data_IF_556541012816
#
_entry.id   IF_556541012816
#
_cell.length_a   1.000
_cell.length_b   1.000
_cell.length_c   1.000
_cell.angle_alpha   90.00
_cell.angle_beta   90.00
_cell.angle_gamma   90.00
#
_symmetry.space_group_name_H-M   'P 1'
#
loop_
_entity.id
_entity.type
_entity.pdbx_description
1 polymer ?
#
# COMPACT_ATOMS: atom_id res chain seq x y z
N UNK A 1 -37.20 0.12 -14.13
CA UNK A 1 -37.22 0.87 -13.44
C UNK A 1 -36.59 2.30 -14.91
N UNK A 2 -35.44 2.14 -15.01
CA UNK A 2 -35.50 2.48 -16.29
C UNK A 2 -35.95 2.26 -17.87
N UNK A 3 -36.31 1.11 -17.48
CA UNK A 3 -36.72 0.45 -19.19
C UNK A 3 -35.67 -0.05 -20.00
N UNK A 4 -33.92 -0.06 -19.78
CA UNK A 4 -33.33 -0.65 -20.65
C UNK A 4 -31.96 -0.98 -19.41
N UNK A 5 -31.06 -1.66 -20.09
CA UNK A 5 -29.89 -2.27 -19.47
C UNK A 5 -29.20 -0.89 -19.72
N UNK A 6 -28.12 -0.66 -18.67
CA UNK A 6 -26.84 0.37 -18.99
C UNK A 6 -26.02 -0.10 -20.37
N UNK A 7 -25.84 0.76 -20.96
CA UNK A 7 -25.10 0.49 -21.80
C UNK A 7 -23.35 0.67 -21.61
N UNK A 8 -22.96 0.83 -20.51
CA UNK A 8 -21.77 0.82 -19.60
C UNK A 8 -21.71 0.58 -18.60
N UNK A 9 -20.51 -0.11 -17.69
CA UNK A 9 -20.75 -0.13 -16.36
C UNK A 9 -19.35 -0.44 -16.08
N UNK A 10 -19.26 0.65 -14.74
CA UNK A 10 -18.00 1.24 -14.57
C UNK A 10 -17.95 0.62 -12.71
N UNK A 11 -17.01 0.02 -12.36
CA UNK A 11 -16.43 -0.01 -10.65
C UNK A 11 -15.28 0.80 -10.44
N UNK A 12 -15.39 1.75 -9.51
CA UNK A 12 -14.55 2.45 -8.59
C UNK A 12 -14.39 2.06 -7.11
N UNK A 13 -13.16 1.62 -6.98
CA UNK A 13 -12.77 1.47 -5.42
C UNK A 13 -11.66 2.12 -4.84
N UNK A 14 -11.64 2.46 -3.51
CA UNK A 14 -10.54 2.79 -2.68
C UNK A 14 -10.18 1.51 -1.48
N UNK A 15 -9.12 1.34 -1.33
CA UNK A 15 -8.94 0.48 -0.59
C UNK A 15 -9.29 -1.74 -0.60
N UNK A 16 -10.11 -1.78 0.77
CA UNK A 16 -11.23 -2.84 0.24
C UNK A 16 -11.43 -2.65 -0.96
N UNK A 17 -12.45 -1.51 -1.14
CA UNK A 17 -13.02 -1.32 -2.46
C UNK A 17 -11.72 -1.40 -3.58
N UNK A 18 -10.73 -0.71 -3.61
CA UNK A 18 -10.09 -0.89 -4.44
C UNK A 18 -9.50 -2.61 -4.72
N UNK A 19 -9.76 -3.69 -3.99
CA UNK A 19 -9.40 -4.94 -4.05
C UNK A 19 -10.73 -5.93 -4.63
N UNK A 20 -11.61 -4.94 -4.40
CA UNK A 20 -12.95 -5.37 -4.88
C UNK A 20 -12.92 -5.16 -6.24
N UNK A 21 -12.45 -3.79 -6.90
CA UNK A 21 -12.56 -3.50 -8.43
C UNK A 21 -11.08 -4.19 -9.04
N UNK A 22 -10.30 -4.93 -8.24
CA UNK A 22 -9.92 -6.07 -9.20
C UNK A 22 -10.32 -7.07 -8.82
N UNK A 23 -10.93 -7.67 -7.83
CA UNK A 23 -11.81 -8.73 -7.94
C UNK A 23 -12.61 -9.28 -8.98
N UNK A 24 -13.74 -7.88 -9.06
CA UNK A 24 -14.66 -7.84 -10.44
C UNK A 24 -13.74 -8.07 -11.52
N UNK A 25 -12.81 -7.09 -11.68
CA UNK A 25 -12.13 -7.22 -13.23
C UNK A 25 -11.70 -8.73 -13.30
N UNK A 26 -10.79 -9.68 -12.22
CA UNK A 26 -10.63 -10.26 -11.99
C UNK A 26 -11.91 -12.00 -12.16
N UNK A 27 -12.63 -12.07 -11.57
CA UNK A 27 -13.55 -13.22 -11.06
C UNK A 27 -14.97 -12.70 -12.29
N UNK A 28 -15.51 -11.19 -12.33
CA UNK A 28 -16.57 -11.30 -13.08
C UNK A 28 -16.05 -10.26 -14.46
N UNK A 29 -15.22 -10.72 -15.64
CA UNK A 29 -14.55 -10.07 -16.84
C UNK A 29 -15.70 -9.46 -17.44
N UNK A 30 -17.04 -9.89 -17.40
CA UNK A 30 -17.77 -9.91 -18.94
C UNK A 30 -18.83 -8.27 -18.00
N UNK A 31 -18.83 -8.23 -16.46
CA UNK A 31 -19.81 -7.47 -16.52
C UNK A 31 -19.55 -6.08 -16.45
N UNK A 32 -18.07 -5.54 -16.33
CA UNK A 32 -17.51 -3.97 -16.04
C UNK A 32 -17.07 -3.81 -17.66
N UNK A 33 -16.86 -2.83 -17.70
CA UNK A 33 -16.45 -2.18 -18.81
C UNK A 33 -15.36 -1.21 -18.68
N UNK A 34 -15.42 -0.84 -17.47
CA UNK A 34 -14.14 0.37 -16.98
C UNK A 34 -13.66 -0.16 -14.96
N UNK A 35 -12.44 -0.28 -14.84
CA UNK A 35 -12.49 -0.49 -13.51
C UNK A 35 -11.21 0.79 -12.90
N UNK A 36 -11.60 1.00 -12.08
CA UNK A 36 -10.25 2.02 -11.59
C UNK A 36 -10.49 1.26 -9.97
N UNK A 37 -9.23 0.96 -9.09
CA UNK A 37 -8.80 0.50 -8.14
C UNK A 37 -7.51 1.41 -7.77
N UNK A 38 -7.97 2.15 -6.50
CA UNK A 38 -7.18 2.88 -5.88
C UNK A 38 -6.59 2.60 -4.20
N UNK A 39 -5.40 2.28 -4.64
CA UNK A 39 -4.80 1.93 -3.48
C UNK A 39 -5.29 0.27 -2.96
N UNK A 40 -4.95 -0.41 -3.34
CA UNK A 40 -6.21 -1.70 -3.50
C UNK A 40 -5.09 -2.27 -2.48
N UNK A 41 -5.84 -3.25 -1.73
CA UNK A 41 -5.41 -4.30 -0.36
C UNK A 41 -5.72 -5.45 -1.32
N UNK A 42 -4.78 -5.45 -2.39
CA UNK A 42 -4.24 -6.88 -3.20
C UNK A 42 -3.93 -8.06 -2.41
N UNK A 43 -3.28 -8.70 -1.95
CA UNK A 43 -2.97 -9.43 -1.60
C UNK A 43 -3.44 -9.06 0.39
N UNK A 44 -4.58 -9.34 0.70
CA UNK A 44 -5.48 -8.59 1.77
C UNK A 44 -4.57 -10.53 2.96
N UNK A 45 -4.44 -11.75 2.28
CA UNK A 45 -4.26 -12.71 3.22
C UNK A 45 -2.66 -12.32 3.99
N UNK A 46 -1.80 -11.65 3.04
CA UNK A 46 -0.29 -11.65 3.89
C UNK A 46 -0.31 -10.28 4.27
N UNK A 47 -0.86 -9.43 3.47
CA UNK A 47 -0.87 -7.82 4.68
C UNK A 47 -1.66 -8.21 5.94
N UNK A 48 -2.30 -8.94 6.15
CA UNK A 48 -2.97 -9.30 7.76
C UNK A 48 -1.86 -10.15 8.24
N UNK A 49 -1.13 -10.47 8.15
CA UNK A 49 -0.06 -11.60 8.36
C UNK A 49 1.05 -10.48 8.59
N UNK A 50 1.30 -9.80 7.22
CA UNK A 50 2.53 -8.73 7.82
C UNK A 50 2.14 -7.73 8.81
N UNK A 51 0.91 -6.95 9.31
CA UNK A 51 0.33 -5.95 10.31
C UNK A 51 0.40 -6.58 11.86
N UNK A 52 -0.01 -7.92 11.77
CA UNK A 52 0.41 -8.66 12.94
C UNK A 52 1.42 -9.37 13.47
N UNK A 53 2.56 -9.38 12.45
CA UNK A 53 4.25 -9.81 13.12
C UNK A 53 4.47 -8.42 13.54
N UNK A 54 3.90 -7.18 13.39
CA UNK A 54 4.79 -6.23 14.13
C UNK A 54 4.27 -5.59 15.41
N UNK A 55 3.32 -6.47 15.95
CA UNK A 55 2.82 -6.51 17.53
C UNK A 55 3.66 -6.90 18.30
N UNK A 56 4.28 -8.10 17.92
CA UNK A 56 5.44 -8.66 18.95
C UNK A 56 6.46 -7.47 19.12
N UNK A 57 7.19 -7.06 18.16
CA UNK A 57 8.03 -6.30 17.85
C UNK A 57 8.09 -4.54 18.65
N UNK A 58 6.62 -4.48 18.42
CA UNK A 58 6.14 -3.19 19.01
C UNK A 58 6.16 -3.40 20.84
N UNK A 59 5.62 -4.27 20.90
CA UNK A 59 5.31 -5.11 22.35
C UNK A 59 6.62 -4.98 23.06
N UNK A 60 7.93 -5.74 22.63
CA UNK A 60 9.37 -5.57 23.06
C UNK A 60 10.20 -4.61 23.03
N UNK A 61 9.30 -3.03 23.23
CA UNK A 61 10.15 -2.29 23.00
C UNK A 61 10.44 -1.32 21.38
N UNK A 62 10.04 -2.12 20.58
CA UNK A 62 9.85 -1.33 19.45
C UNK A 62 8.82 0.19 19.00
N UNK A 63 8.10 0.05 19.80
CA UNK A 63 6.74 1.72 19.93
C UNK A 63 8.06 2.53 19.63
N UNK A 64 7.67 2.83 18.88
CA UNK A 64 7.76 4.96 18.34
C UNK A 64 6.81 5.89 19.28
N UNK A 65 7.51 7.00 20.22
CA UNK A 65 6.64 7.84 20.08
C UNK A 65 6.83 9.31 18.85
N UNK A 66 5.92 10.53 18.14
CA UNK A 66 6.09 11.13 17.24
C UNK A 66 7.36 11.86 17.33
N UNK A 67 8.00 11.66 18.50
CA UNK A 67 9.65 12.44 18.40
C UNK A 67 10.47 11.47 17.78
N UNK A 68 10.77 10.81 17.72
CA UNK A 68 11.14 9.51 17.05
C UNK A 68 10.59 8.99 15.85
N UNK A 69 9.44 9.21 15.66
CA UNK A 69 8.96 8.85 13.77
C UNK A 69 9.51 10.31 13.17
N UNK A 70 9.65 11.54 13.77
CA UNK A 70 10.14 12.72 12.93
C UNK A 70 11.91 12.69 12.64
N UNK A 71 12.29 11.98 13.93
CA UNK A 71 13.85 11.94 13.57
C UNK A 71 13.86 10.93 12.62
N UNK A 72 13.31 9.68 12.92
CA UNK A 72 13.55 8.87 11.50
C UNK A 72 12.98 9.08 10.21
N UNK A 73 12.05 9.67 9.87
CA UNK A 73 11.43 10.29 8.70
C UNK A 73 12.63 11.94 7.82
N UNK A 74 12.58 12.47 8.87
CA UNK A 74 13.94 13.68 8.96
C UNK A 74 15.04 12.89 8.21
N UNK A 75 15.49 12.13 8.97
CA UNK A 75 17.31 11.66 8.77
C UNK A 75 17.25 10.67 7.02
N UNK A 76 15.75 10.50 7.11
CA UNK A 76 15.82 9.98 5.79
C UNK A 76 15.86 10.74 4.26
N UNK A 77 15.06 11.23 4.67
CA UNK A 77 14.85 12.09 3.70
C UNK A 77 15.93 13.38 3.67
N UNK A 78 16.84 13.48 4.60
CA UNK A 78 17.92 14.24 4.66
C UNK A 78 19.37 13.40 3.27
N UNK A 79 19.25 11.82 3.89
CA UNK A 79 19.51 10.76 3.54
C UNK A 79 19.55 10.31 1.89
N UNK A 80 18.57 10.45 1.58
CA UNK A 80 17.89 10.07 0.28
C UNK A 80 17.29 10.95 -0.92
N UNK A 81 17.41 12.11 -0.03
CA UNK A 81 16.98 13.97 -0.47
C UNK A 81 18.47 14.24 -1.64
N UNK A 82 18.29 14.12 -2.79
CA UNK A 82 18.97 15.09 -3.47
C UNK A 82 18.14 16.35 -3.86
N UNK A 83 18.26 17.07 -4.46
CA UNK A 83 17.35 18.38 -4.48
C UNK A 83 16.10 18.30 -5.55
N UNK A 84 16.08 16.84 -6.42
CA UNK A 84 14.82 16.08 -7.35
C UNK A 84 14.20 14.97 -6.33
N UNK A 85 14.62 14.79 -5.24
CA UNK A 85 14.29 13.56 -4.58
C UNK A 85 13.26 13.78 -3.46
N UNK A 86 13.60 15.08 -2.98
CA UNK A 86 12.82 15.32 -1.61
C UNK A 86 11.99 16.92 -2.63
N UNK A 87 10.41 17.12 -3.07
CA UNK A 87 9.72 17.86 -3.26
C UNK A 87 9.02 18.37 -1.64
N UNK A 88 9.22 19.56 -1.33
CA UNK A 88 8.68 20.24 -0.83
C UNK A 88 8.17 19.43 0.55
N UNK A 89 9.62 18.40 1.20
CA UNK A 89 9.42 18.16 2.77
C UNK A 89 9.11 16.05 2.06
N UNK A 90 8.76 15.70 0.54
CA UNK A 90 7.72 14.95 0.32
C UNK A 90 9.00 13.88 -0.40
N UNK A 91 9.30 13.10 0.26
CA UNK A 91 10.41 11.85 -0.20
C UNK A 91 9.65 11.34 -1.76
N UNK A 92 10.22 11.93 -2.81
CA UNK A 92 9.68 11.44 -4.13
C UNK A 92 10.48 10.38 -4.86
N UNK A 93 11.26 9.97 -5.51
CA UNK A 93 12.22 9.14 -5.42
C UNK A 93 12.34 8.25 -3.95
N UNK A 94 11.37 7.48 -3.92
CA UNK A 94 11.12 6.02 -2.75
C UNK A 94 12.34 5.14 -3.04
N UNK A 95 12.11 4.83 -4.51
CA UNK A 95 12.96 4.15 -5.07
C UNK A 95 14.61 3.62 -5.09
N UNK A 96 14.82 4.73 -4.68
CA UNK A 96 16.55 5.13 -4.06
C UNK A 96 16.73 5.19 -2.97
N UNK A 97 15.79 5.51 -2.19
CA UNK A 97 16.28 5.40 -0.69
C UNK A 97 16.52 4.16 -0.04
N UNK A 98 17.77 4.50 0.48
CA UNK A 98 18.80 3.15 1.28
C UNK A 98 19.35 3.25 2.10
N UNK A 99 18.13 3.98 3.06
CA UNK A 99 18.60 4.33 4.52
C UNK A 99 18.68 3.04 5.62
N UNK A 100 19.90 3.06 6.69
CA UNK A 100 19.42 1.91 7.55
C UNK A 100 19.40 2.88 8.98
N UNK A 101 18.43 2.13 9.55
CA UNK A 101 17.79 3.15 10.82
C UNK A 101 18.90 2.76 11.72
N UNK A 102 19.92 2.16 11.60
CA UNK A 102 20.74 1.74 12.55
C UNK A 102 21.94 2.87 13.12
N UNK A 103 21.77 3.87 11.55
CA UNK A 103 22.84 5.66 11.53
C UNK A 103 22.17 5.86 13.11
N UNK A 104 20.49 5.67 13.43
CA UNK A 104 19.92 6.76 14.40
C UNK A 104 20.13 5.88 16.00
N UNK A 105 20.96 5.01 16.45
CA UNK A 105 21.07 4.13 17.12
C UNK A 105 21.78 5.43 18.57
N UNK A 106 21.23 4.85 19.40
CA UNK A 106 21.03 5.32 21.03
C UNK A 106 22.89 5.12 21.38
N UNK A 107 23.69 5.61 21.86
CA UNK A 107 24.75 5.06 23.00
C UNK A 107 26.37 5.11 21.60
N UNK A 108 25.92 5.55 20.62
CA UNK A 108 27.34 6.03 19.61
C UNK A 108 27.83 7.42 19.78
N UNK A 109 27.51 8.22 20.94
CA UNK A 109 27.77 9.51 20.79
C UNK A 109 26.86 10.60 20.76
N UNK A 110 25.29 9.65 19.89
CA UNK A 110 24.54 10.69 20.03
C UNK A 110 23.41 11.22 21.03
N UNK A 111 23.01 11.93 21.52
CA UNK A 111 22.19 12.89 21.48
C UNK A 111 20.99 12.35 21.79
N UNK A 112 20.19 12.35 22.99
CA UNK A 112 18.27 12.28 22.60
C UNK A 112 18.33 13.31 21.58
N UNK A 113 16.68 13.28 20.84
CA UNK A 113 16.07 11.79 20.50
C UNK A 113 17.11 10.53 19.31
N UNK A 114 16.89 9.48 20.10
CA UNK A 114 17.93 8.12 18.80
C UNK A 114 17.14 7.66 19.13
N UNK A 115 17.23 6.35 18.41
CA UNK A 115 16.35 4.47 18.70
C UNK A 115 17.45 3.77 19.39
N UNK A 116 16.62 3.33 20.08
CA UNK A 116 17.10 2.01 20.98
C UNK A 116 16.89 0.59 19.31
N UNK A 117 18.12 -0.04 20.38
CA UNK A 117 17.97 -1.67 19.05
C UNK A 117 16.86 -2.19 18.96
N UNK A 118 16.08 -2.04 19.86
CA UNK A 118 14.46 -2.63 19.36
C UNK A 118 13.97 -2.13 18.71
N UNK A 119 13.68 -0.50 18.60
CA UNK A 119 13.15 0.43 17.84
C UNK A 119 13.88 0.49 16.15
N UNK A 120 15.11 0.16 16.23
CA UNK A 120 16.04 -0.28 14.86
C UNK A 120 15.67 -1.10 14.47
N UNK A 121 15.03 -2.34 15.26
CA UNK A 121 14.67 -3.75 14.43
C UNK A 121 13.13 -3.90 13.83
N UNK A 122 12.13 -2.91 14.64
CA UNK A 122 10.89 -2.50 14.78
C UNK A 122 10.70 -2.38 12.44
N UNK A 123 11.88 -0.84 12.70
CA UNK A 123 11.69 -0.25 11.36
C UNK A 123 12.10 -1.11 10.20
N UNK A 124 13.27 -2.00 10.54
CA UNK A 124 13.95 -2.92 9.80
C UNK A 124 13.01 -3.89 9.08
N UNK A 125 11.79 -4.59 10.42
CA UNK A 125 11.07 -5.50 10.00
C UNK A 125 10.03 -5.04 9.41
N UNK A 126 9.55 -3.62 9.50
CA UNK A 126 8.54 -3.08 8.61
C UNK A 126 8.57 -2.79 7.55
N UNK A 127 9.80 -2.80 6.95
CA UNK A 127 10.57 -2.57 5.54
C UNK A 127 10.70 -4.02 4.88
N UNK A 128 10.47 -5.36 5.52
CA UNK A 128 11.17 -6.27 5.31
C UNK A 128 10.50 -7.03 4.88
N UNK A 129 10.50 -7.56 3.46
CA UNK A 129 9.84 -8.61 3.13
C UNK A 129 9.28 -10.04 4.11
N UNK A 130 7.53 -9.89 4.28
CA UNK A 130 7.27 -11.23 4.72
C UNK A 130 7.23 -12.32 3.84
N UNK A 131 7.86 -13.65 3.74
CA UNK A 131 8.14 -14.86 3.16
C UNK A 131 7.11 -15.42 4.17
N UNK A 132 6.50 -16.62 3.27
CA UNK A 132 5.88 -17.87 3.16
C UNK A 132 6.69 -19.25 2.62
N UNK A 133 6.97 -20.60 3.22
CA UNK A 133 7.39 -21.39 2.97
C UNK A 133 6.86 -22.15 1.49
N UNK A 134 4.89 -21.80 1.83
CA UNK A 134 4.55 -21.97 0.66
C UNK A 134 3.34 -20.97 0.21
N UNK A 135 2.70 -21.41 -1.34
CA UNK A 135 2.33 -20.13 -2.30
C UNK A 135 0.35 -20.33 -1.53
N UNK A 136 0.09 -19.39 -1.36
CA UNK A 136 -1.26 -19.10 -1.68
C UNK A 136 -1.92 -18.65 -3.03
N UNK A 137 -3.06 -18.38 -3.23
CA UNK A 137 -3.93 -18.38 -4.27
C UNK A 137 -2.72 -17.98 -5.52
N UNK A 138 -3.11 -18.09 -6.50
CA UNK A 138 -2.05 -17.78 -7.78
C UNK A 138 -0.69 -17.57 -7.38
N UNK A 139 0.03 -18.51 -6.97
CA UNK A 139 1.63 -18.80 -6.48
C UNK A 139 1.93 -17.62 -5.38
N UNK A 140 1.45 -16.69 -5.00
CA UNK A 140 1.78 -15.60 -4.45
C UNK A 140 2.69 -16.62 -2.97
N UNK A 141 3.82 -15.84 -2.78
CA UNK A 141 4.80 -16.69 -1.51
C UNK A 141 4.81 -15.36 -0.56
N UNK A 142 5.05 -14.57 -1.08
CA UNK A 142 5.55 -13.31 -0.04
C UNK A 142 4.39 -11.75 0.23
N UNK A 143 4.88 -11.31 0.85
CA UNK A 143 3.87 -9.57 0.90
C UNK A 143 5.47 -8.32 1.08
N UNK A 144 5.72 -7.65 0.19
CA UNK A 144 6.57 -6.60 0.11
C UNK A 144 6.84 -5.49 1.86
N UNK A 145 7.68 -5.05 1.55
CA UNK A 145 7.41 -4.26 3.14
C UNK A 145 7.28 -2.82 2.97
N UNK A 146 7.45 -2.07 3.21
CA UNK A 146 6.62 -0.51 2.83
C UNK A 146 7.88 0.16 2.79
N UNK A 147 7.62 1.08 2.15
CA UNK A 147 9.07 2.28 1.27
C UNK A 147 9.08 2.93 2.51
N UNK A 148 9.84 4.12 2.43
CA UNK A 148 10.78 5.11 3.49
C UNK A 148 10.37 6.46 3.46
N UNK A 149 10.17 7.07 4.21
CA UNK A 149 10.75 8.93 4.04
C UNK A 149 9.71 9.84 4.01
N UNK A 150 7.99 8.98 4.42
CA UNK A 150 6.98 10.02 4.46
C UNK A 150 6.09 9.80 6.02
N UNK A 151 6.97 8.90 6.97
CA UNK A 151 6.35 8.49 8.54
C UNK A 151 5.63 9.26 8.73
N UNK A 152 6.14 10.63 9.09
CA UNK A 152 5.69 11.49 10.06
C UNK A 152 4.57 12.91 9.68
N UNK A 153 4.33 12.07 8.15
CA UNK A 153 3.55 12.94 7.45
C UNK A 153 1.81 12.50 8.39
N UNK A 154 0.84 12.95 8.53
CA UNK A 154 -0.44 12.97 8.63
C UNK A 154 -1.17 11.82 8.29
N UNK A 155 -1.91 10.85 9.03
CA UNK A 155 -2.14 10.06 8.80
C UNK A 155 -1.30 8.91 8.10
N UNK A 156 0.14 9.13 8.57
CA UNK A 156 1.01 7.70 8.93
C UNK A 156 1.66 6.93 9.83
N UNK A 157 2.64 7.16 10.32
CA UNK A 157 3.04 5.97 11.32
C UNK A 157 2.49 5.76 12.49
N UNK A 158 2.02 7.44 13.01
CA UNK A 158 1.17 7.79 13.89
C UNK A 158 0.06 6.77 14.63
N UNK A 159 -0.56 6.48 12.75
CA UNK A 159 -1.92 5.76 13.10
C UNK A 159 -1.86 4.62 12.82
N UNK A 160 -1.27 4.26 11.46
CA UNK A 160 -1.15 2.67 11.07
C UNK A 160 -0.21 1.87 11.54
N UNK A 161 0.99 2.77 12.13
CA UNK A 161 2.32 1.37 12.77
C UNK A 161 2.30 1.65 14.15
N UNK A 162 2.31 2.58 14.75
CA UNK A 162 2.76 2.59 16.27
C UNK A 162 1.58 2.61 17.24
N UNK A 163 0.23 3.13 16.42
CA UNK A 163 -0.77 3.60 17.30
C UNK A 163 -0.76 4.57 18.30
N UNK A 164 -1.44 5.10 19.19
CA UNK A 164 -0.81 6.39 20.33
C UNK A 164 -0.29 5.69 21.33
N UNK A 165 0.07 4.52 21.55
CA UNK A 165 0.38 3.59 22.61
C UNK A 165 1.22 2.47 22.16
N UNK A 166 1.99 2.06 22.81
CA UNK A 166 2.73 0.71 22.95
C UNK A 166 1.31 -0.37 22.94
N UNK A 167 1.76 -1.60 22.72
CA UNK A 167 0.90 -2.68 22.47
C UNK A 167 1.49 -2.68 24.07
N UNK A 168 0.04 -3.41 24.67
CA UNK A 168 0.01 -4.12 26.16
C UNK A 168 0.67 -5.69 25.88
N UNK A 169 0.70 -5.90 27.39
CA UNK A 169 1.79 -7.11 27.51
C UNK A 169 0.83 -8.57 27.05
N UNK A 170 -0.81 -8.38 27.42
CA UNK A 170 -1.00 -9.35 26.59
C UNK A 170 -2.65 -8.60 25.98
N UNK A 171 -2.64 -9.03 25.06
CA UNK A 171 -3.60 -8.66 23.77
C UNK A 171 -5.16 -8.51 24.29
N UNK A 172 -5.77 -7.27 24.54
CA UNK A 172 -7.21 -7.73 24.64
C UNK A 172 -8.11 -8.15 23.79
N UNK A 173 -8.79 -9.05 24.23
CA UNK A 173 -10.15 -9.64 23.28
C UNK A 173 -10.99 -8.48 22.14
N UNK A 174 -10.71 -8.49 21.21
CA UNK A 174 -11.28 -7.30 20.26
C UNK A 174 -10.28 -6.39 19.79
N UNK A 175 -10.66 -5.14 19.00
CA UNK A 175 -9.72 -4.16 18.58
C UNK A 175 -9.45 -3.40 19.89
N UNK A 176 -7.88 -3.02 20.19
CA UNK A 176 -7.07 -2.27 21.09
C UNK A 176 -6.95 -0.95 20.82
N UNK A 177 -8.22 0.23 21.07
CA UNK A 177 -8.65 1.30 20.31
C UNK A 177 -7.52 2.04 20.46
N UNK A 178 -5.86 1.96 21.46
CA UNK A 178 -5.06 2.69 22.00
C UNK A 178 -4.12 2.53 21.19
N UNK A 179 -3.75 1.03 20.13
CA UNK A 179 -3.21 -0.18 19.30
C UNK A 179 -2.79 0.64 17.96
N UNK A 180 -1.95 -0.03 17.36
CA UNK A 180 -1.82 -0.15 16.10
C UNK A 180 -2.49 0.04 15.25
N UNK A 181 -3.05 0.30 14.03
CA UNK A 181 -4.57 -0.10 12.88
C UNK A 181 -3.61 -1.34 12.40
N UNK A 182 -2.54 -1.36 12.12
CA UNK A 182 -1.81 -2.73 10.94
C UNK A 182 -1.93 -4.24 11.84
N UNK A 183 -1.62 -4.14 13.10
CA UNK A 183 -1.82 -4.68 14.05
C UNK A 183 -3.00 -5.05 14.66
N UNK A 184 -3.89 -4.11 14.51
CA UNK A 184 -5.50 -4.71 15.07
C UNK A 184 -6.04 -5.64 14.13
N UNK A 185 -5.76 -4.84 12.96
CA UNK A 185 -6.67 -5.96 11.90
C UNK A 185 -6.03 -7.55 11.30
N UNK A 186 -5.00 -7.10 11.33
CA UNK A 186 -4.10 -8.49 11.84
C UNK A 186 -4.02 -9.33 12.92
N UNK A 187 -4.36 -9.16 14.02
CA UNK A 187 -4.61 -9.84 15.05
C UNK A 187 -6.34 -10.25 15.30
N UNK A 188 -6.99 -9.27 14.37
CA UNK A 188 -8.25 -9.80 14.28
C UNK A 188 -8.40 -11.07 13.19
N UNK A 189 -7.62 -10.64 11.97
CA UNK A 189 -7.68 -11.70 10.82
C UNK A 189 -7.09 -13.31 11.27
N UNK A 190 -5.98 -13.22 12.16
CA UNK A 190 -5.42 -13.95 12.68
C UNK A 190 -6.84 -14.86 13.29
N UNK A 191 -7.38 -14.34 14.55
CA UNK A 191 -8.44 -14.73 15.46
C UNK A 191 -9.13 -15.40 14.80
N UNK A 192 -9.88 -14.91 13.73
CA UNK A 192 -11.21 -15.17 13.33
C UNK A 192 -11.12 -15.75 12.43
N UNK A 193 -10.42 -15.32 11.43
CA UNK A 193 -10.10 -15.94 9.58
C UNK A 193 -9.31 -17.16 9.98
N UNK A 194 -8.04 -17.36 10.39
CA UNK A 194 -6.97 -18.49 10.41
C UNK A 194 -7.68 -19.41 11.98
N UNK A 195 -7.16 -18.80 13.33
CA UNK A 195 -7.21 -19.73 14.51
C UNK A 195 -8.86 -19.56 14.90
N UNK A 196 -9.70 -19.44 14.99
CA UNK A 196 -11.18 -19.37 14.88
C UNK A 196 -11.58 -19.32 16.60
N UNK A 197 -10.77 -18.63 17.37
CA UNK A 197 -10.34 -18.66 18.61
C UNK A 197 -10.41 -16.88 18.87
N UNK A 198 -11.40 -16.51 19.70
CA UNK A 198 -11.21 -15.18 19.44
C UNK A 198 -10.47 -14.45 20.77
N UNK A 199 -9.82 -15.54 21.97
CA UNK A 199 -8.71 -15.50 22.76
C UNK A 199 -7.27 -14.89 22.88
N UNK A 200 -7.27 -15.72 20.93
CA UNK A 200 -5.71 -16.44 21.12
C UNK A 200 -4.88 -15.34 20.96
N UNK A 201 -3.40 -15.30 21.83
CA UNK A 201 -2.82 -14.42 21.92
C UNK A 201 -1.59 -14.52 20.56
N UNK A 202 -1.94 -13.30 19.64
CA UNK A 202 -1.52 -13.35 18.21
C UNK A 202 0.22 -13.32 18.17
N UNK A 203 0.58 -12.80 19.51
CA UNK A 203 1.88 -11.99 19.41
C UNK A 203 3.43 -12.97 18.68
N UNK A 204 2.79 -14.15 18.91
CA UNK A 204 3.52 -15.81 18.70
C UNK A 204 3.16 -16.02 17.40
N UNK A 205 2.50 -15.52 16.81
CA UNK A 205 1.70 -16.11 15.67
C UNK A 205 2.65 -16.58 14.38
N UNK A 206 3.11 -18.18 14.37
CA UNK A 206 4.25 -17.99 13.09
C UNK A 206 2.57 -18.30 11.65
N UNK A 207 2.68 -17.63 11.01
CA UNK A 207 2.29 -18.10 9.58
C UNK A 207 2.99 -19.62 8.70
N UNK A 208 4.39 -19.46 9.05
CA UNK A 208 4.73 -20.27 8.73
C UNK A 208 4.64 -22.34 9.34
N UNK A 209 3.75 -22.06 10.68
CA UNK A 209 3.22 -23.07 11.40
C UNK A 209 2.64 -24.08 10.96
N UNK A 210 2.89 -25.73 10.64
CA UNK A 210 1.91 -26.39 9.29
C UNK A 210 0.54 -26.33 9.95
N UNK A 211 -0.13 -26.44 11.32
CA UNK A 211 -1.10 -26.14 11.83
C UNK A 211 -2.09 -25.50 11.26
N UNK A 212 -1.91 -24.11 10.25
CA UNK A 212 -2.55 -23.11 9.93
C UNK A 212 -2.16 -23.32 8.52
N UNK A 213 -1.47 -23.79 7.73
CA UNK A 213 -1.05 -23.62 6.22
C UNK A 213 -2.41 -24.43 5.54
N UNK A 214 -2.99 -24.85 5.76
CA UNK A 214 -4.24 -25.34 4.73
C UNK A 214 -5.56 -24.17 4.86
N UNK A 215 -5.41 -22.76 6.07
CA UNK A 215 -6.47 -22.65 6.45
C UNK A 215 -5.90 -21.58 5.90
N UNK A 216 -4.81 -20.77 6.31
CA UNK A 216 -4.34 -19.71 5.59
C UNK A 216 -4.26 -19.98 4.02
N UNK A 217 -4.04 -20.95 3.44
CA UNK A 217 -4.05 -20.87 1.70
C UNK A 217 -5.93 -20.94 1.49
N UNK A 218 -6.76 -21.46 2.33
CA UNK A 218 -8.10 -21.87 1.85
C UNK A 218 -8.60 -19.91 1.75
N UNK A 219 -8.74 -19.79 2.90
CA UNK A 219 -8.71 -17.84 3.03
C UNK A 219 -8.25 -17.14 1.82
N UNK A 220 -6.79 -17.50 1.31
CA UNK A 220 -6.24 -16.69 0.29
C UNK A 220 -6.92 -17.00 -0.76
N UNK A 221 -7.39 -17.88 -1.07
CA UNK A 221 -8.30 -18.14 -2.51
C UNK A 221 -9.67 -17.44 -2.63
N UNK A 222 -10.40 -17.03 -1.29
CA UNK A 222 -11.54 -16.22 -0.72
C UNK A 222 -11.49 -14.98 -0.95
N UNK A 223 -10.05 -14.32 -0.28
CA UNK A 223 -10.18 -12.66 -0.16
C UNK A 223 -9.07 -12.41 -1.09
N UNK A 224 -8.31 -12.98 -1.24
CA UNK A 224 -6.96 -12.39 -2.06
C UNK A 224 -7.50 -11.61 -3.61
N UNK A 225 -7.09 -10.66 -4.03
CA UNK A 225 -7.14 -10.73 -5.66
C UNK A 225 -5.56 -10.17 -6.49
N UNK A 226 -5.27 -11.77 -6.12
CA UNK A 226 -3.77 -11.65 -6.96
C UNK A 226 -4.04 -11.99 -8.07
N UNK A 227 -4.65 -12.82 -9.03
CA UNK A 227 -4.76 -13.04 -10.02
C UNK A 227 -4.37 -12.48 -11.09
N UNK A 228 -2.89 -12.00 -11.88
CA UNK A 228 -2.72 -11.92 -13.00
C UNK A 228 -3.04 -11.65 -14.62
N UNK A 229 -3.69 -12.89 -14.49
CA UNK A 229 -4.61 -13.58 -15.77
C UNK A 229 -5.92 -11.97 -15.92
N UNK A 230 -5.84 -11.38 -16.73
CA UNK A 230 -6.67 -10.13 -17.32
C UNK A 230 -7.06 -10.77 -18.60
N UNK A 231 -6.48 -11.66 -19.01
CA UNK A 231 -6.70 -11.73 -20.87
C UNK A 231 -8.28 -11.92 -20.95
N UNK A 232 -8.93 -12.45 -20.04
CA UNK A 232 -10.61 -12.31 -20.38
C UNK A 232 -11.45 -10.90 -20.77
N UNK A 233 -10.82 -10.22 -19.10
CA UNK A 233 -11.29 -8.78 -19.35
C UNK A 233 -10.36 -7.63 -20.52
N UNK A 234 -9.88 -8.02 -20.78
CA UNK A 234 -8.74 -7.42 -21.75
C UNK A 234 -9.64 -7.91 -23.14
N UNK A 235 -9.99 -8.70 -23.42
CA UNK A 235 -10.44 -9.31 -24.92
C UNK A 235 -11.47 -9.02 -24.78
N UNK A 236 -12.29 -8.45 -23.85
CA UNK A 236 -13.53 -8.31 -23.68
C UNK A 236 -13.82 -6.36 -24.25
N UNK A 237 -12.30 -5.68 -24.63
CA UNK A 237 -12.22 -4.21 -24.45
C UNK A 237 -12.34 -3.48 -23.27
N UNK A 238 -12.35 -4.18 -21.85
CA UNK A 238 -12.53 -3.60 -20.66
C UNK A 238 -11.11 -2.98 -20.33
N UNK A 239 -11.04 -1.85 -19.75
CA UNK A 239 -10.19 -0.66 -19.13
C UNK A 239 -9.80 -0.84 -17.54
N UNK A 240 -8.76 -1.00 -16.97
CA UNK A 240 -8.29 -0.60 -15.71
C UNK A 240 -7.18 0.63 -15.73
N UNK A 241 -7.65 1.14 -14.63
CA UNK A 241 -6.62 2.09 -13.95
C UNK A 241 -6.15 1.77 -12.15
N UNK A 242 -5.13 1.81 -12.47
CA UNK A 242 -4.74 1.03 -10.78
C UNK A 242 -3.95 2.05 -10.38
N UNK A 243 -4.07 2.78 -9.17
CA UNK A 243 -3.71 3.66 -8.70
C UNK A 243 -2.86 3.83 -7.01
N UNK A 244 -1.64 3.63 -6.68
CA UNK A 244 -1.13 3.50 -5.78
C UNK A 244 -0.27 4.97 -5.03
N UNK A 245 0.03 5.22 -3.79
CA UNK A 245 0.03 6.01 -3.08
C UNK A 245 1.52 5.56 -2.10
N UNK A 246 2.46 6.33 -2.32
CA UNK A 246 3.49 6.00 -2.09
C UNK A 246 3.48 6.33 -0.12
N UNK A 247 2.84 7.01 0.08
CA UNK A 247 3.21 7.00 1.73
C UNK A 247 2.14 6.34 2.37
N UNK A 248 1.93 5.35 2.19
CA UNK A 248 0.19 4.81 2.17
C UNK A 248 1.13 3.45 3.39
N UNK A 249 0.57 3.55 4.35
CA UNK A 249 1.05 2.80 5.60
C UNK A 249 0.08 1.51 6.18
N UNK A 250 -1.51 2.04 5.50
CA UNK A 250 -2.43 0.69 5.63
C UNK A 250 -2.15 -0.34 5.07
N UNK A 251 -2.20 0.04 3.72
CA UNK A 251 -0.86 -1.20 2.68
C UNK A 251 0.18 -1.10 2.37
N UNK A 252 1.07 -1.73 1.61
CA UNK A 252 2.05 -1.36 1.20
C UNK A 252 2.03 -1.40 -0.49
N UNK A 253 2.56 -0.07 -0.93
CA UNK A 253 1.72 0.48 -2.66
C UNK A 253 3.30 -0.57 -3.50
N UNK A 254 3.66 -1.07 -3.18
CA UNK A 254 4.92 -2.36 -3.49
C UNK A 254 3.98 -3.51 -3.76
N UNK A 255 3.05 -3.75 -2.89
CA UNK A 255 2.09 -4.81 -3.54
C UNK A 255 1.27 -4.76 -4.76
N UNK A 256 0.65 -3.72 -5.02
CA UNK A 256 -0.16 -3.22 -6.12
C UNK A 256 1.24 -2.91 -7.62
N UNK A 257 2.34 -2.55 -7.13
CA UNK A 257 3.12 -2.45 -8.34
C UNK A 257 3.56 -3.97 -8.53
N UNK A 258 3.97 -4.74 -7.42
CA UNK A 258 4.25 -6.06 -7.97
C UNK A 258 3.20 -7.04 -8.27
N UNK A 259 1.58 -6.83 -8.18
CA UNK A 259 0.88 -7.68 -8.69
C UNK A 259 0.84 -6.91 -10.40
N UNK A 260 0.60 -5.59 -10.49
CA UNK A 260 1.00 -5.04 -11.94
C UNK A 260 2.10 -5.82 -12.66
N UNK A 261 3.14 -5.86 -12.16
CA UNK A 261 4.22 -6.26 -13.20
C UNK A 261 3.91 -7.87 -13.28
N UNK A 262 3.86 -8.57 -12.67
CA UNK A 262 3.05 -9.87 -12.64
C UNK A 262 2.46 -9.93 -13.68
N UNK A 263 1.30 -9.08 -13.90
CA UNK A 263 0.42 -8.68 -14.62
C UNK A 263 0.83 -8.90 -16.40
N UNK A 264 1.78 -7.94 -16.04
CA UNK A 264 3.14 -7.51 -17.37
C UNK A 264 3.52 -9.04 -18.08
N UNK A 265 4.28 -9.64 -17.30
CA UNK A 265 4.97 -10.96 -16.96
C UNK A 265 3.93 -11.62 -17.80
N UNK A 266 2.73 -11.76 -17.26
CA UNK A 266 2.09 -12.99 -17.87
C UNK A 266 1.49 -12.62 -18.75
N UNK A 267 1.06 -11.14 -19.49
CA UNK A 267 0.49 -11.26 -20.37
C UNK A 267 1.11 -10.66 -21.33
N UNK A 268 1.88 -9.84 -21.01
CA UNK A 268 2.89 -9.09 -21.85
C UNK A 268 3.14 -8.05 -22.13
N UNK A 269 3.68 -6.55 -22.18
CA UNK A 269 3.67 -5.51 -22.39
C UNK A 269 2.61 -4.87 -23.20
N UNK A 270 2.60 -5.27 -24.40
CA UNK A 270 1.82 -4.63 -25.33
C UNK A 270 0.81 -4.85 -25.14
N UNK A 271 0.11 -6.10 -24.45
CA UNK A 271 -1.63 -6.31 -24.37
C UNK A 271 -1.85 -5.54 -23.02
N UNK A 272 -1.06 -5.39 -21.84
CA UNK A 272 -1.59 -4.50 -20.75
C UNK A 272 -1.10 -3.34 -21.06
N UNK A 273 -0.73 -3.00 -21.94
CA UNK A 273 -0.79 -1.20 -22.04
C UNK A 273 -2.43 -0.98 -23.11
N UNK A 274 -2.70 -1.82 -24.22
CA UNK A 274 -3.67 -1.59 -24.54
C UNK A 274 -4.92 -2.01 -23.75
N UNK A 275 -5.19 -2.02 -22.36
CA UNK A 275 -6.00 -1.97 -21.61
C UNK A 275 -5.69 -1.52 -20.10
N UNK A 276 -4.44 -1.30 -19.43
CA UNK A 276 -4.22 -0.79 -18.14
C UNK A 276 -3.24 0.42 -17.76
N UNK A 277 -3.12 0.90 -16.97
CA UNK A 277 -2.58 1.65 -16.59
C UNK A 277 -2.03 1.81 -15.11
N UNK A 278 -0.80 2.03 -14.68
CA UNK A 278 -0.49 2.05 -13.00
C UNK A 278 -0.10 3.36 -12.94
N UNK A 279 -0.27 4.06 -11.74
CA UNK A 279 -0.05 5.21 -11.54
C UNK A 279 1.03 5.36 -10.22
N UNK A 280 1.13 5.69 -9.70
CA UNK A 280 2.32 5.98 -8.69
C UNK A 280 2.24 7.14 -8.36
N UNK A 281 2.12 7.77 -7.27
CA UNK A 281 1.58 8.79 -6.72
C UNK A 281 2.46 9.28 -5.17
N UNK A 282 3.71 9.47 -5.55
CA UNK A 282 4.72 10.17 -3.99
C UNK A 282 4.14 11.12 -3.36
N UNK A 283 4.35 10.41 -1.94
CA UNK A 283 3.89 11.57 -0.61
C UNK A 283 2.43 11.40 -0.31
N UNK A 284 2.02 11.01 -1.20
CA UNK A 284 0.32 10.64 -0.81
C UNK A 284 -0.12 9.45 0.38
N UNK A 285 -0.78 9.83 1.50
CA UNK A 285 -1.43 8.69 2.29
C UNK A 285 -2.34 7.99 1.67
N UNK A 286 -2.69 6.83 2.39
CA UNK A 286 -3.81 6.20 2.39
C UNK A 286 -5.03 6.71 2.20
N UNK A 287 -5.35 8.15 2.56
CA UNK A 287 -6.90 8.75 2.50
C UNK A 287 -6.60 9.77 0.42
N UNK A 288 -5.30 9.60 0.75
CA UNK A 288 -4.96 10.54 -0.87
C UNK A 288 -4.72 12.12 0.00
N UNK A 289 -4.11 11.97 1.33
CA UNK A 289 -3.93 13.56 1.50
C UNK A 289 -2.10 13.50 1.55
N UNK A 290 -1.71 14.98 1.76
CA UNK A 290 -0.29 15.32 1.89
C UNK A 290 0.27 15.16 0.65
N UNK A 291 -0.08 15.30 -0.55
CA UNK A 291 0.21 15.14 -1.77
C UNK A 291 -0.60 15.72 -2.70
N UNK A 292 -0.48 16.21 -3.87
CA UNK A 292 -1.46 15.91 -4.71
C UNK A 292 -2.23 14.53 -6.07
N UNK A 293 -3.32 14.18 -5.27
CA UNK A 293 -4.06 12.73 -5.58
C UNK A 293 -4.94 12.58 -6.02
N UNK A 294 -5.64 13.80 -6.54
CA UNK A 294 -6.93 14.13 -6.92
C UNK A 294 -7.05 14.11 -8.61
N UNK A 295 -7.55 13.53 -9.31
CA UNK A 295 -7.60 13.55 -10.38
C UNK A 295 -9.09 13.27 -10.74
N UNK A 296 -10.19 14.03 -12.07
CA UNK A 296 -11.33 13.19 -12.51
C UNK A 296 -11.02 11.36 -13.04
N UNK A 297 -10.66 10.55 -12.75
CA UNK A 297 -10.26 9.64 -12.39
C UNK A 297 -11.17 8.85 -13.76
N UNK A 298 -12.45 9.07 -13.33
CA UNK A 298 -13.44 8.57 -13.52
C UNK A 298 -13.88 9.25 -14.95
N UNK A 299 -13.80 10.07 -15.39
CA UNK A 299 -14.18 10.85 -16.71
C UNK A 299 -13.01 10.22 -17.80
N UNK A 300 -11.72 9.89 -17.15
CA UNK A 300 -10.46 9.32 -17.73
C UNK A 300 -11.05 8.26 -17.97
N UNK A 301 -11.24 6.98 -17.24
CA UNK A 301 -11.51 5.99 -17.18
C UNK A 301 -12.92 5.69 -18.64
N UNK A 302 -13.95 6.54 -18.87
CA UNK A 302 -14.86 6.77 -19.52
C UNK A 302 -13.79 7.27 -20.44
N UNK A 303 -13.45 7.98 -20.83
CA UNK A 303 -12.86 8.19 -22.19
C UNK A 303 -12.03 7.14 -23.07
N UNK A 304 -11.60 6.78 -22.10
CA UNK A 304 -11.00 5.18 -22.56
C UNK A 304 -11.50 3.99 -23.03
N UNK A 305 -12.73 4.20 -22.03
CA UNK A 305 -13.71 2.61 -22.43
C UNK A 305 -14.67 2.94 -23.59
N UNK A 306 -14.84 4.32 -23.85
CA UNK A 306 -15.98 4.91 -24.63
C UNK A 306 -15.20 5.54 -26.04
N UNK A 307 -14.16 5.98 -25.73
CA UNK A 307 -13.71 6.72 -26.94
C UNK A 307 -12.68 5.94 -27.56
N UNK A 308 -12.03 5.34 -26.90
CA UNK A 308 -10.60 4.98 -27.29
C UNK A 308 -9.41 5.41 -26.56
N UNK A 309 -9.68 6.82 -25.84
CA UNK A 309 -8.70 7.88 -26.07
C UNK A 309 -7.71 6.87 -24.74
N UNK A 310 -6.59 6.77 -24.66
CA UNK A 310 -6.09 5.89 -23.53
C UNK A 310 -5.62 7.21 -23.05
N UNK A 311 -5.33 7.34 -21.11
CA UNK A 311 -5.17 8.44 -20.19
C UNK A 311 -3.55 8.95 -20.51
N UNK A 312 -3.59 10.51 -20.71
CA UNK A 312 -2.72 11.31 -21.38
C UNK A 312 -1.13 11.28 -20.75
N UNK A 313 -0.27 11.78 -20.95
CA UNK A 313 0.87 12.14 -20.25
C UNK A 313 0.44 13.68 -19.80
N UNK A 314 -0.43 14.07 -20.54
CA UNK A 314 -1.01 15.46 -19.97
C UNK A 314 -1.95 15.48 -18.51
N UNK A 315 -2.06 14.36 -17.82
CA UNK A 315 -2.73 14.21 -16.64
C UNK A 315 -2.34 15.19 -15.48
N UNK A 316 -2.99 15.71 -15.04
CA UNK A 316 -2.37 16.46 -13.89
C UNK A 316 -3.02 16.13 -12.39
N UNK A 317 -2.77 15.82 -11.30
CA UNK A 317 -3.05 15.37 -9.98
C UNK A 317 -3.13 16.63 -9.13
N UNK A 318 -4.03 17.26 -8.40
CA UNK A 318 -4.39 18.38 -7.32
C UNK A 318 -4.17 17.89 -6.38
N UNK A 319 -4.09 19.21 -5.30
CA UNK A 319 -4.11 19.02 -3.86
C UNK A 319 -4.66 20.70 -3.60
N UNK A 320 -5.69 20.47 -2.55
CA UNK A 320 -6.40 21.99 -2.44
C UNK A 320 -5.73 22.33 -1.02
N UNK A 321 -5.50 21.32 0.53
CA UNK A 321 -5.54 21.52 1.55
C UNK A 321 -4.28 20.69 1.78
N UNK A 322 -3.85 20.97 2.62
CA UNK A 322 -3.31 22.15 3.46
C UNK A 322 -2.79 23.36 2.34
N UNK A 323 -2.25 23.03 1.46
CA UNK A 323 -1.38 23.61 0.16
C UNK A 323 -1.92 23.49 -0.98
N UNK A 324 -1.88 24.34 -1.87
CA UNK A 324 -2.53 23.90 -3.29
C UNK A 324 -1.58 24.19 -3.84
N UNK A 325 -1.87 22.74 -4.70
CA UNK A 325 -0.32 22.31 -6.01
C UNK A 325 -0.64 21.20 -6.52
N UNK A 326 -0.30 21.11 -7.46
CA UNK A 326 -0.26 20.32 -8.89
C UNK A 326 1.35 19.29 -8.55
N UNK A 327 0.80 18.29 -9.34
CA UNK A 327 1.76 17.28 -10.15
C UNK A 327 1.29 16.38 -10.77
N UNK A 328 2.33 16.14 -12.32
CA UNK A 328 1.96 15.72 -13.68
C UNK A 328 1.74 13.93 -12.94
N UNK A 329 0.52 13.20 -13.44
CA UNK A 329 0.43 12.15 -12.92
C UNK A 329 1.36 10.88 -14.05
N UNK A 330 2.79 10.75 -13.46
CA UNK A 330 3.47 9.93 -13.99
C UNK A 330 2.81 8.46 -14.26
N UNK A 331 3.05 7.82 -14.97
CA UNK A 331 2.42 6.45 -15.61
C UNK A 331 3.81 5.69 -15.43
N UNK A 332 3.92 4.67 -14.05
CA UNK A 332 4.79 3.49 -13.99
C UNK A 332 5.33 2.99 -15.51
N UNK A 333 6.67 2.55 -14.75
CA UNK A 333 7.44 3.31 -13.72
C UNK A 333 8.19 4.62 -13.65
N UNK A 334 7.73 5.57 -14.60
CA UNK A 334 7.94 7.07 -14.77
C UNK A 334 7.52 7.90 -12.81
N UNK A 335 8.18 8.40 -12.72
CA UNK A 335 7.84 9.78 -11.63
C UNK A 335 8.13 10.98 -12.02
N UNK A 336 7.57 12.07 -11.54
CA UNK A 336 7.91 13.31 -11.91
C UNK A 336 9.39 13.69 -10.95
N UNK A 337 9.94 14.21 -12.16
CA UNK A 337 11.20 15.23 -11.45
C UNK A 337 11.22 16.81 -11.70
N UNK A 338 11.49 17.45 -10.28
CA UNK A 338 11.30 18.81 -10.27
C UNK A 338 12.53 19.31 -11.36
N UNK A 339 11.84 20.46 -12.06
CA UNK A 339 12.89 21.41 -12.92
C UNK A 339 13.10 22.73 -12.14
N UNK A 340 12.81 22.70 -11.47
CA UNK A 340 12.67 24.57 -10.86
C UNK A 340 11.48 24.91 -10.68
N UNK A 341 11.48 26.43 -10.54
CA UNK A 341 10.17 27.09 -10.65
C UNK A 341 9.53 27.36 -9.06
N UNK A 342 8.29 27.55 -9.03
CA UNK A 342 7.73 27.11 -8.03
C UNK A 342 7.02 26.10 -7.44
N UNK A 343 7.55 25.12 -6.29
CA UNK A 343 7.69 23.41 -6.48
C UNK A 343 5.88 23.60 -5.81
N UNK A 344 5.10 24.62 -6.11
CA UNK A 344 3.58 24.24 -6.08
C UNK A 344 2.54 24.57 -6.90
N UNK A 345 3.70 24.67 -8.05
CA UNK A 345 2.36 25.11 -9.65
C UNK A 345 2.76 23.78 -10.23
#
# INVERSE_FOLDING_TARGET
>A
FYGALPERVYFTGLSQGGREALTVAQRFPDDYDGVLSIVPVVNFTLLQLAGNRMGRVLRDGGWMDAERIRLLAQAQREACGGPDAVLDGLLVDYAACAFDPAQLRCGSGRAEPCLADAQVAAVRLFRSRLELEYPLANGVRSYPGWPAGNEDLPGGWDIWVMGPAPPPAVQPEGVNPGGSVIVNFGAQFVRYAIVRDPAFQTYDFDPNDPRWRERIVAVSHIVDSTDPDLSRFAQRGGKLILVEYMADYAQSPYAGIEYFRRMTETLGAATVDAFARLYVVPGANHGGGNAPSRADWLTVLEQWAERGVPPGEDLILHQTEPVARTLPACRYPNWPVYQGGDPND
#
